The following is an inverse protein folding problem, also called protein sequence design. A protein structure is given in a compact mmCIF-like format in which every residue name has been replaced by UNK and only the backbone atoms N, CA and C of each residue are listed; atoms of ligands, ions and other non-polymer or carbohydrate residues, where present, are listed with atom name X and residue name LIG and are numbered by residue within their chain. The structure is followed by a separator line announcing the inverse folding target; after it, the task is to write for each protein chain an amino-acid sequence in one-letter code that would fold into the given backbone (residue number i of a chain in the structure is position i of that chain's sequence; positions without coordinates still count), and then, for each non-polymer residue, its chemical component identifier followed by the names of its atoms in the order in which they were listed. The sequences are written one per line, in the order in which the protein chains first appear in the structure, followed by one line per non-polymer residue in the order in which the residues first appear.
data_IF_310425414872
#
_entry.id   IF_310425414872
#
_cell.length_a   1.000
_cell.length_b   1.000
_cell.length_c   1.000
_cell.angle_alpha   90.00
_cell.angle_beta   90.00
_cell.angle_gamma   90.00
#
_symmetry.space_group_name_H-M   'P 1'
#
loop_
_entity.id
_entity.type
_entity.pdbx_description
1 polymer ?
#
# COMPACT_ATOMS: atom_id res chain seq x y z
N UNK A 1 19.97 3.47 22.06
CA UNK A 1 18.99 3.21 20.57
C UNK A 1 18.28 1.43 20.54
N UNK A 2 17.10 2.05 20.99
CA UNK A 2 16.31 0.93 21.59
C UNK A 2 16.05 -0.40 20.93
N UNK A 3 15.78 0.04 19.88
CA UNK A 3 15.17 -0.97 18.49
C UNK A 3 14.86 0.45 17.33
N UNK A 4 15.56 -0.39 15.92
CA UNK A 4 15.24 0.66 14.76
C UNK A 4 14.54 -0.24 13.56
N UNK A 5 13.71 -0.12 12.52
CA UNK A 5 13.77 -1.03 11.49
C UNK A 5 13.47 -0.10 10.49
N UNK A 6 13.90 0.46 9.50
CA UNK A 6 12.81 1.38 8.16
C UNK A 6 13.79 0.81 6.60
N UNK A 7 12.63 0.18 5.85
CA UNK A 7 12.18 -0.42 4.67
C UNK A 7 11.16 -0.62 4.06
N UNK A 8 10.03 0.31 4.51
CA UNK A 8 8.79 -0.05 4.74
C UNK A 8 8.25 0.80 3.67
N UNK A 9 7.74 0.57 2.59
CA UNK A 9 6.80 0.93 2.00
C UNK A 9 5.45 1.58 2.35
N UNK A 10 5.07 2.16 3.69
CA UNK A 10 4.34 2.85 4.06
C UNK A 10 4.76 4.47 3.49
N UNK A 11 3.39 5.04 2.66
CA UNK A 11 3.22 6.57 2.77
C UNK A 11 3.38 7.12 3.69
N UNK A 12 4.17 8.13 3.68
CA UNK A 12 4.07 9.85 4.48
C UNK A 12 3.40 10.67 3.94
N UNK A 13 2.32 11.08 4.14
CA UNK A 13 1.23 12.12 3.34
C UNK A 13 1.13 13.40 4.20
N UNK A 14 1.04 14.21 3.33
CA UNK A 14 0.84 15.55 3.74
C UNK A 14 -0.82 15.61 4.02
N UNK A 15 -0.76 16.92 4.94
CA UNK A 15 -1.80 16.67 6.00
C UNK A 15 -3.26 16.90 4.99
N UNK A 16 -2.76 17.80 3.94
CA UNK A 16 -3.96 17.69 3.03
C UNK A 16 -4.21 16.40 1.68
N UNK A 17 -3.85 15.18 2.10
CA UNK A 17 -3.57 13.78 1.47
C UNK A 17 -4.37 13.15 2.36
N UNK A 18 -3.81 13.43 3.60
CA UNK A 18 -4.66 13.03 4.74
C UNK A 18 -6.00 13.29 5.31
N UNK A 19 -6.09 13.98 4.38
CA UNK A 19 -7.76 14.20 4.72
C UNK A 19 -8.64 13.89 3.62
N UNK A 20 -7.90 13.41 2.33
CA UNK A 20 -9.15 12.92 1.08
C UNK A 20 -9.05 11.30 1.89
N UNK A 21 -7.87 10.90 2.56
CA UNK A 21 -8.25 9.11 2.49
C UNK A 21 -8.99 8.88 4.45
N UNK A 22 -9.26 9.82 5.29
CA UNK A 22 -10.23 10.33 6.12
C UNK A 22 -11.43 10.50 5.66
N UNK A 23 -11.75 11.05 4.36
CA UNK A 23 -13.27 11.29 4.19
C UNK A 23 -13.76 10.21 2.91
N UNK A 24 -12.45 9.54 2.41
CA UNK A 24 -13.18 8.67 1.60
C UNK A 24 -12.93 6.88 2.60
N UNK A 25 -12.05 6.94 2.62
CA UNK A 25 -11.46 5.65 3.52
C UNK A 25 -11.39 5.42 5.16
N UNK A 26 -12.04 6.10 5.69
CA UNK A 26 -11.66 6.40 7.18
C UNK A 26 -11.45 4.57 7.74
N UNK A 27 -12.90 3.99 7.41
CA UNK A 27 -12.70 2.68 8.08
C UNK A 27 -11.49 1.49 7.81
N UNK A 28 -10.40 1.83 6.51
CA UNK A 28 -9.86 1.51 5.93
C UNK A 28 -8.32 1.68 6.15
N UNK A 29 -7.92 2.77 6.93
CA UNK A 29 -6.61 3.54 6.95
C UNK A 29 -6.81 3.52 8.57
N UNK A 30 -5.32 3.72 8.82
CA UNK A 30 -4.91 4.63 10.23
C UNK A 30 -4.45 5.36 9.85
N UNK A 31 -4.14 6.90 10.94
CA UNK A 31 -3.54 7.87 10.54
C UNK A 31 -2.24 8.20 11.53
N UNK A 32 -1.42 8.80 11.68
CA UNK A 32 -0.04 8.52 12.72
C UNK A 32 0.53 9.78 12.53
N UNK A 33 0.32 10.87 13.11
CA UNK A 33 1.11 12.24 13.29
C UNK A 33 2.63 12.24 13.19
N UNK A 34 3.68 12.32 12.29
CA UNK A 34 5.41 12.76 12.22
C UNK A 34 5.70 14.21 12.13
N UNK A 35 6.83 13.82 12.55
CA UNK A 35 7.50 15.33 12.55
C UNK A 35 8.83 15.26 11.40
N UNK A 36 9.06 15.69 10.57
CA UNK A 36 9.91 15.56 9.63
C UNK A 36 10.71 16.93 9.12
N UNK A 37 11.66 16.70 10.24
CA UNK A 37 12.97 17.78 10.17
C UNK A 37 12.95 18.05 8.68
N UNK A 38 13.37 19.83 9.17
CA UNK A 38 13.13 20.58 7.80
C UNK A 38 12.15 20.82 6.99
N UNK A 39 10.63 19.98 7.38
CA UNK A 39 9.76 20.70 7.06
C UNK A 39 8.70 21.23 8.36
N UNK A 40 8.31 22.46 7.61
CA UNK A 40 7.30 23.12 9.05
C UNK A 40 5.54 22.63 8.50
N UNK A 41 5.37 21.88 7.52
CA UNK A 41 4.00 21.31 7.15
C UNK A 41 3.97 19.70 8.13
N UNK A 42 2.69 19.79 8.68
CA UNK A 42 2.11 18.36 8.78
C UNK A 42 1.85 17.59 8.26
N UNK A 43 3.12 15.97 8.74
CA UNK A 43 2.78 15.11 8.08
C UNK A 43 2.10 13.70 8.21
N UNK A 44 1.95 12.62 8.13
CA UNK A 44 1.08 11.56 8.49
C UNK A 44 1.41 10.19 7.80
N UNK A 45 1.74 9.27 8.34
CA UNK A 45 1.90 8.13 8.37
C UNK A 45 0.42 7.58 7.71
N UNK A 46 0.53 7.02 6.49
CA UNK A 46 -0.80 6.41 5.81
C UNK A 46 -0.55 5.11 6.35
N UNK A 47 -1.24 4.32 7.17
CA UNK A 47 -1.23 2.94 7.35
C UNK A 47 -2.57 2.48 6.80
N UNK A 48 -2.47 1.44 5.85
CA UNK A 48 -3.77 0.63 5.38
C UNK A 48 -3.62 -0.52 6.41
N UNK A 49 -4.78 -0.73 6.98
CA UNK A 49 -5.47 -1.43 8.30
C UNK A 49 -6.61 -2.79 7.38
N UNK A 50 -6.59 -2.75 6.35
CA UNK A 50 -7.14 -4.12 5.55
C UNK A 50 -5.85 -4.78 4.46
N UNK A 51 -5.79 -5.96 4.97
CA UNK A 51 -5.03 -6.99 4.50
C UNK A 51 -5.99 -7.90 3.39
N UNK A 52 -6.07 -8.28 1.90
CA UNK A 52 -7.01 -9.54 1.40
C UNK A 52 -6.16 -9.78 0.76
N UNK A 53 -6.56 -11.23 0.70
CA UNK A 53 -6.03 -12.45 -0.27
C UNK A 53 -6.85 -12.10 -1.68
N UNK A 54 -6.47 -11.26 -2.42
CA UNK A 54 -7.06 -10.68 -3.33
C UNK A 54 -6.53 -10.56 -4.54
N UNK A 55 -4.91 -11.07 -5.02
CA UNK A 55 -4.34 -11.71 -5.91
C UNK A 55 -4.47 -12.76 -6.65
N UNK A 56 -4.27 -12.11 -8.25
CA UNK A 56 -4.69 -13.24 -9.43
C UNK A 56 -3.75 -14.13 -9.61
N UNK A 57 -3.28 -15.30 -8.82
CA UNK A 57 -1.68 -15.87 -9.11
C UNK A 57 -1.72 -15.99 -10.73
N UNK A 58 -3.02 -16.29 -11.45
CA UNK A 58 -3.03 -17.26 -12.76
C UNK A 58 -2.23 -16.05 -13.90
N UNK A 59 -3.45 -15.17 -13.57
CA UNK A 59 -3.22 -13.55 -14.20
C UNK A 59 -1.95 -12.52 -13.92
N UNK A 60 -1.15 -12.41 -12.41
CA UNK A 60 -0.23 -11.79 -12.68
C UNK A 60 1.08 -12.66 -12.87
N UNK A 61 2.38 -12.18 -13.19
CA UNK A 61 3.48 -12.84 -13.45
C UNK A 61 4.33 -12.52 -11.47
N UNK A 62 4.17 -14.04 -11.16
CA UNK A 62 5.01 -14.04 -9.69
C UNK A 62 5.96 -15.02 -9.37
N UNK A 63 7.14 -14.29 -9.21
CA UNK A 63 8.15 -15.36 -8.29
C UNK A 63 7.61 -15.65 -7.13
N UNK A 64 7.81 -16.85 -6.76
CA UNK A 64 8.05 -17.43 -5.23
C UNK A 64 9.63 -17.68 -4.68
N UNK A 65 9.47 -17.69 -3.15
CA UNK A 65 11.02 -17.46 -2.61
C UNK A 65 11.27 -19.13 -3.17
N UNK A 66 12.09 -19.65 -3.31
CA UNK A 66 12.72 -21.10 -3.10
C UNK A 66 14.12 -21.21 -2.27
N UNK A 67 14.11 -22.55 -2.03
CA UNK A 67 15.04 -23.23 -1.45
C UNK A 67 16.50 -22.52 -1.89
N UNK A 68 16.26 -22.56 -2.91
CA UNK A 68 17.79 -22.20 -3.50
C UNK A 68 18.01 -20.75 -3.14
N UNK A 69 16.98 -19.72 -3.22
CA UNK A 69 17.67 -19.19 -2.93
C UNK A 69 17.80 -18.51 -1.23
N UNK A 70 18.32 -19.14 -1.04
CA UNK A 70 18.89 -19.76 0.54
C UNK A 70 18.13 -18.72 1.33
N UNK A 71 17.15 -18.40 1.61
CA UNK A 71 16.34 -17.62 2.86
C UNK A 71 15.23 -18.52 3.18
N UNK A 72 15.18 -19.84 4.06
CA UNK A 72 14.21 -20.07 4.43
C UNK A 72 12.93 -20.15 4.87
N UNK A 73 12.96 -18.57 5.66
CA UNK A 73 11.50 -18.24 6.56
C UNK A 73 10.59 -17.70 5.36
N UNK A 74 11.32 -17.31 4.15
CA UNK A 74 10.31 -16.71 3.30
C UNK A 74 10.10 -17.67 1.93
N UNK A 75 10.40 -19.08 1.76
CA UNK A 75 9.97 -20.17 0.91
C UNK A 75 8.29 -19.98 0.64
N UNK A 76 8.01 -19.98 -0.58
CA UNK A 76 6.54 -19.88 -0.73
C UNK A 76 5.89 -18.81 -0.36
N UNK A 77 6.45 -17.73 0.19
CA UNK A 77 5.81 -16.26 -0.68
C UNK A 77 6.11 -15.43 -1.50
N UNK A 78 5.52 -14.60 -1.57
CA UNK A 78 6.29 -14.02 -3.09
C UNK A 78 7.29 -12.99 -3.11
N UNK A 79 8.81 -13.25 -3.81
CA UNK A 79 9.60 -12.78 -3.76
C UNK A 79 9.56 -11.67 -5.16
N UNK A 80 8.64 -11.86 -5.96
CA UNK A 80 8.44 -11.05 -6.80
C UNK A 80 6.93 -10.93 -7.55
N UNK A 81 6.07 -9.66 -7.80
CA UNK A 81 4.62 -9.52 -8.26
C UNK A 81 5.00 -8.52 -9.43
N UNK A 82 4.85 -8.92 -10.57
CA UNK A 82 4.68 -8.04 -11.82
C UNK A 82 3.49 -8.23 -12.41
N UNK A 83 2.91 -7.18 -13.07
CA UNK A 83 1.44 -7.07 -13.96
C UNK A 83 0.78 -7.62 -12.94
N UNK A 84 0.72 -6.97 -11.78
CA UNK A 84 -0.19 -7.37 -10.58
C UNK A 84 -1.44 -7.13 -11.33
N UNK A 85 -2.57 -8.45 -11.00
CA UNK A 85 -3.80 -8.44 -11.34
C UNK A 85 -4.67 -8.85 -10.45
N UNK A 86 -5.86 -7.95 -9.66
CA UNK A 86 -6.14 -8.63 -8.28
C UNK A 86 -8.03 -9.12 -8.90
N UNK A 87 -8.08 -10.13 -8.04
CA UNK A 87 -10.00 -10.85 -8.15
C UNK A 87 -10.77 -9.60 -7.63
N UNK A 88 -10.99 -8.75 -8.11
CA UNK A 88 -12.25 -8.00 -7.87
C UNK A 88 -13.20 -8.41 -6.68
N UNK A 89 -13.60 -9.63 -6.91
CA UNK A 89 -14.87 -9.91 -6.15
C UNK A 89 -14.27 -10.21 -4.76
N UNK A 90 -13.58 -10.20 -3.97
CA UNK A 90 -12.78 -10.81 -3.32
C UNK A 90 -12.16 -9.31 -2.13
N UNK A 91 -12.23 -8.30 -3.11
CA UNK A 91 -12.23 -6.70 -2.29
C UNK A 91 -13.67 -6.67 -1.41
N UNK A 92 -14.37 -6.73 -1.70
CA UNK A 92 -15.77 -6.13 -0.90
C UNK A 92 -15.84 -4.68 -0.87
N UNK A 93 -16.05 -4.03 -0.07
CA UNK A 93 -16.20 -2.66 0.27
C UNK A 93 -15.04 -1.90 0.49
N UNK A 94 -13.60 -2.36 0.74
CA UNK A 94 -12.50 -1.58 0.81
C UNK A 94 -12.24 -1.11 -0.21
N UNK A 95 -11.36 0.67 -0.08
CA UNK A 95 -11.33 1.31 -0.55
C UNK A 95 -9.99 1.63 -0.48
N UNK A 96 -8.99 0.95 0.09
CA UNK A 96 -7.60 1.20 0.47
C UNK A 96 -6.85 0.02 1.13
N UNK A 97 -6.12 -0.64 0.87
CA UNK A 97 -6.12 -2.01 0.94
C UNK A 97 -4.12 -2.30 0.63
N UNK A 98 -4.33 -3.39 0.99
CA UNK A 98 -3.13 -4.36 0.70
C UNK A 98 -3.16 -5.82 -0.01
N UNK A 99 -2.59 -6.11 -0.82
CA UNK A 99 -2.68 -7.85 -1.12
C UNK A 99 -1.77 -8.59 0.55
N UNK A 100 -2.49 -9.35 0.60
CA UNK A 100 -2.05 -10.24 1.82
C UNK A 100 -0.95 -11.12 1.08
N UNK A 101 0.18 -10.91 1.85
CA UNK A 101 1.34 -11.77 1.07
C UNK A 101 2.34 -10.69 0.33
N UNK A 102 2.10 -9.35 -0.03
CA UNK A 102 2.73 -8.74 -0.77
C UNK A 102 2.24 -7.19 -0.66
N UNK A 103 3.55 -6.86 0.26
CA UNK A 103 3.92 -5.46 0.59
C UNK A 103 3.94 -4.32 -0.25
N UNK A 104 4.01 -4.81 -1.64
CA UNK A 104 4.77 -4.19 -2.60
C UNK A 104 3.17 -3.09 -3.07
N UNK A 105 2.52 -3.13 -2.92
CA UNK A 105 1.33 -2.04 -3.51
C UNK A 105 0.58 -2.00 -2.43
N UNK A 106 0.11 -0.59 -2.22
CA UNK A 106 -1.10 -0.09 -2.03
C UNK A 106 -2.15 0.05 -3.06
N UNK A 107 -3.34 -0.56 -2.87
CA UNK A 107 -4.14 -0.36 -3.88
C UNK A 107 -5.05 0.04 -3.24
N UNK A 108 -5.82 1.53 -4.16
CA UNK A 108 -6.96 2.04 -3.72
C UNK A 108 -8.11 2.30 -4.24
N UNK A 109 -9.29 2.17 -4.44
CA UNK A 109 -10.53 2.84 -5.74
C UNK A 109 -9.93 4.07 -6.44
N UNK A 110 -10.48 3.61 -7.24
CA UNK A 110 -11.07 5.09 -8.65
C UNK A 110 -11.13 6.05 -8.13
N UNK A 111 -12.39 6.38 -7.19
CA UNK A 111 -12.46 7.59 -7.14
C UNK A 111 -11.56 8.13 -6.05
N UNK A 112 -11.02 7.65 -5.19
CA UNK A 112 -9.47 8.11 -4.72
C UNK A 112 -8.47 8.42 -5.39
N UNK A 113 -8.32 7.68 -6.16
CA UNK A 113 -7.24 8.00 -6.96
C UNK A 113 -7.65 9.01 -8.09
N UNK A 114 -9.18 9.41 -8.92
CA UNK A 114 -9.33 10.45 -9.12
C UNK A 114 -9.37 11.55 -8.29
N UNK A 115 -9.87 11.41 -7.31
CA UNK A 115 -9.57 12.69 -5.71
C UNK A 115 -8.11 13.41 -5.78
N UNK A 116 -7.49 12.33 -5.73
CA UNK A 116 -5.57 12.61 -5.34
C UNK A 116 -5.48 13.32 -6.78
N UNK A 117 -5.63 13.40 -8.00
CA UNK A 117 -5.23 13.61 -9.04
C UNK A 117 -6.15 14.96 -9.24
N UNK A 118 -7.19 15.18 -9.04
CA UNK A 118 -7.95 16.23 -8.74
C UNK A 118 -7.20 17.28 -7.73
N UNK A 119 -7.42 17.15 -6.87
CA UNK A 119 -6.32 17.80 -6.06
C UNK A 119 -4.53 18.08 -6.35
N UNK A 120 -3.93 17.01 -7.01
CA UNK A 120 -2.94 17.47 -8.01
C UNK A 120 -2.21 17.08 -6.69
N UNK A 121 -2.29 15.84 -6.28
CA UNK A 121 -1.43 15.45 -5.27
C UNK A 121 0.32 15.13 -5.74
N UNK A 122 1.49 15.54 -5.49
CA UNK A 122 2.49 15.56 -6.17
C UNK A 122 3.40 13.99 -5.33
N UNK A 123 3.86 13.57 -6.31
CA UNK A 123 4.90 11.78 -5.91
C UNK A 123 4.07 10.99 -5.94
N UNK A 124 2.97 10.58 -6.44
CA UNK A 124 1.91 9.81 -6.72
C UNK A 124 2.51 9.23 -8.64
N UNK A 125 2.42 7.67 -8.65
CA UNK A 125 2.36 7.03 -10.09
C UNK A 125 0.75 6.08 -9.88
N UNK A 126 0.23 5.89 -10.12
CA UNK A 126 -1.27 4.81 -10.26
C UNK A 126 -0.91 3.72 -11.28
N UNK A 127 -1.09 2.89 -11.27
CA UNK A 127 -0.96 1.45 -11.84
C UNK A 127 -2.39 0.90 -12.23
N UNK A 128 -3.03 0.53 -13.06
CA UNK A 128 -4.06 -0.44 -13.13
C UNK A 128 -3.93 -2.00 -12.41
N UNK A 129 -4.80 -2.14 -11.84
CA UNK A 129 -4.16 -3.75 -11.41
C UNK A 129 -5.84 -4.78 -11.72
#
# INVERSE_FOLDING_TARGET
MDFTEAGLRIPVVHVRVAALFTELAPADIQLIPVDIKGHADQYLLLVATRLIRCIDEQASRIRLWTHEDGVPEKVGHYASVRDLRIDKTKVGAARVFRPEGWTGALIVSEDLKLSLEHVKATGVKFTEV
#
